data_IF_073956745275
#
_entry.id   IF_073956745275
#
_cell.length_a   1.000
_cell.length_b   1.000
_cell.length_c   1.000
_cell.angle_alpha   90.00
_cell.angle_beta   90.00
_cell.angle_gamma   90.00
#
_symmetry.space_group_name_H-M   'P 1'
#
loop_
_entity.id
_entity.type
_entity.pdbx_description
1 polymer ?
#
# COMPACT_ATOMS: atom_id res chain seq x y z
N UNK A 1 -36.78 -26.45 -39.33
CA UNK A 1 -35.19 -25.43 -38.82
C UNK A 1 -35.60 -24.16 -38.91
N UNK A 2 -36.40 -23.00 -39.64
CA UNK A 2 -36.59 -21.95 -39.63
C UNK A 2 -36.83 -21.53 -38.17
N UNK A 3 -37.57 -21.49 -36.85
CA UNK A 3 -38.32 -21.47 -36.41
C UNK A 3 -37.67 -21.62 -34.65
N UNK A 4 -36.30 -21.76 -34.80
CA UNK A 4 -35.58 -22.05 -33.54
C UNK A 4 -34.49 -21.12 -33.37
N UNK A 5 -34.19 -20.12 -34.74
CA UNK A 5 -33.35 -19.40 -34.83
C UNK A 5 -33.95 -17.92 -34.34
N UNK A 6 -35.00 -17.84 -34.25
CA UNK A 6 -35.53 -16.09 -34.15
C UNK A 6 -35.99 -16.40 -32.47
N UNK A 7 -35.76 -17.22 -31.48
CA UNK A 7 -36.20 -17.09 -30.12
C UNK A 7 -35.04 -16.95 -29.43
N UNK A 8 -33.30 -17.47 -30.16
CA UNK A 8 -31.80 -16.98 -29.78
C UNK A 8 -31.57 -15.82 -29.77
N UNK A 9 -32.31 -14.80 -30.95
CA UNK A 9 -32.09 -13.45 -31.23
C UNK A 9 -32.70 -12.04 -29.95
N UNK A 10 -33.18 -12.93 -29.28
CA UNK A 10 -34.45 -12.02 -28.62
C UNK A 10 -33.26 -12.31 -26.86
N UNK A 11 -33.19 -13.36 -26.81
CA UNK A 11 -32.43 -13.65 -25.61
C UNK A 11 -31.23 -13.06 -25.48
N UNK A 12 -30.35 -12.41 -26.16
CA UNK A 12 -29.22 -11.64 -26.53
C UNK A 12 -29.31 -9.94 -25.96
N UNK A 13 -30.27 -9.72 -26.33
CA UNK A 13 -30.99 -8.11 -25.96
C UNK A 13 -31.19 -7.98 -24.37
N UNK A 14 -30.77 -8.64 -23.62
CA UNK A 14 -30.96 -8.56 -21.72
C UNK A 14 -29.95 -7.58 -21.28
N UNK A 15 -28.64 -7.62 -21.80
CA UNK A 15 -27.48 -7.03 -21.29
C UNK A 15 -27.31 -5.63 -21.53
N UNK A 16 -28.39 -5.18 -20.35
CA UNK A 16 -28.25 -4.25 -19.33
C UNK A 16 -27.31 -2.93 -19.65
N UNK A 17 -27.80 -2.15 -20.77
CA UNK A 17 -27.58 -1.06 -21.25
C UNK A 17 -27.78 0.44 -19.76
N UNK A 18 -27.05 0.80 -19.78
CA UNK A 18 -27.57 1.69 -18.47
C UNK A 18 -28.53 2.47 -19.53
N UNK A 19 -29.77 2.80 -19.01
CA UNK A 19 -31.02 3.66 -20.14
C UNK A 19 -29.99 4.84 -20.09
N UNK A 20 -30.69 5.87 -21.34
CA UNK A 20 -30.27 7.04 -22.14
C UNK A 20 -30.80 8.40 -20.84
N UNK A 21 -31.96 7.45 -20.38
CA UNK A 21 -32.60 8.38 -19.20
C UNK A 21 -31.49 7.99 -17.96
N UNK A 22 -30.74 7.04 -18.01
CA UNK A 22 -30.42 7.27 -16.89
C UNK A 22 -28.74 8.01 -16.63
N UNK A 23 -27.96 7.75 -17.79
CA UNK A 23 -26.95 8.68 -17.88
C UNK A 23 -27.41 10.47 -18.25
N UNK A 24 -28.59 10.71 -18.38
CA UNK A 24 -28.74 11.94 -18.50
C UNK A 24 -29.02 12.53 -16.96
N UNK A 25 -29.89 11.53 -16.06
CA UNK A 25 -29.94 11.69 -15.04
C UNK A 25 -28.37 12.25 -14.12
N UNK A 26 -27.55 10.81 -14.36
CA UNK A 26 -26.34 11.46 -14.44
C UNK A 26 -25.17 12.38 -14.15
N UNK A 27 -25.54 13.09 -15.48
CA UNK A 27 -24.99 13.82 -16.10
C UNK A 27 -24.95 15.24 -15.32
N UNK A 28 -26.91 15.45 -15.42
CA UNK A 28 -27.55 16.60 -14.08
C UNK A 28 -26.91 16.87 -12.73
N UNK A 29 -26.89 15.27 -11.91
CA UNK A 29 -26.69 15.46 -10.93
C UNK A 29 -24.71 15.59 -11.16
N UNK A 30 -24.00 15.60 -11.77
CA UNK A 30 -22.47 15.90 -12.08
C UNK A 30 -22.19 17.09 -12.07
N UNK A 31 -23.23 17.46 -13.03
CA UNK A 31 -22.91 19.25 -13.67
C UNK A 31 -23.35 20.42 -12.50
N UNK A 32 -24.52 19.88 -11.69
CA UNK A 32 -24.91 20.51 -10.57
C UNK A 32 -23.81 20.50 -9.27
N UNK A 33 -23.17 18.95 -9.09
CA UNK A 33 -22.55 18.68 -7.93
C UNK A 33 -20.99 19.65 -8.48
N UNK A 34 -20.69 19.55 -10.30
CA UNK A 34 -19.04 20.69 -10.37
C UNK A 34 -19.58 21.66 -10.09
N UNK A 35 -20.68 22.78 -10.17
CA UNK A 35 -21.29 23.84 -9.85
C UNK A 35 -21.34 24.26 -8.27
N UNK A 36 -21.83 23.54 -7.47
CA UNK A 36 -21.54 23.36 -6.14
C UNK A 36 -20.26 23.62 -5.33
N UNK A 37 -19.53 21.97 -5.85
CA UNK A 37 -17.90 22.67 -5.53
C UNK A 37 -17.04 24.08 -5.88
N UNK A 38 -17.44 24.65 -7.18
CA UNK A 38 -16.87 25.72 -7.48
C UNK A 38 -16.94 26.98 -6.29
N UNK A 39 -18.09 26.45 -5.69
CA UNK A 39 -18.97 27.31 -4.46
C UNK A 39 -18.10 27.13 -2.93
N UNK A 40 -17.55 25.56 -2.88
CA UNK A 40 -17.14 25.21 -1.74
C UNK A 40 -15.46 25.57 -1.26
N UNK A 41 -14.91 25.87 -2.59
CA UNK A 41 -13.78 26.26 -2.84
C UNK A 41 -13.42 27.44 -3.31
N UNK A 42 -14.21 28.82 -3.65
CA UNK A 42 -13.92 29.94 -4.09
C UNK A 42 -15.06 30.53 -3.12
N UNK A 43 -15.97 30.43 -2.10
CA UNK A 43 -16.59 31.22 -1.46
C UNK A 43 -16.09 31.68 -0.75
N UNK A 44 -15.93 33.18 -0.63
CA UNK A 44 -15.24 34.15 0.46
C UNK A 44 -15.28 33.89 1.71
N UNK A 45 -16.31 33.31 2.47
CA UNK A 45 -16.21 33.15 3.80
C UNK A 45 -16.91 31.59 4.30
N UNK A 46 -16.41 30.99 5.03
CA UNK A 46 -16.33 30.07 5.63
C UNK A 46 -17.38 29.21 6.05
N UNK A 47 -18.87 30.35 6.23
CA UNK A 47 -20.25 29.98 6.28
C UNK A 47 -20.90 29.28 5.01
N UNK A 48 -20.31 30.41 3.72
CA UNK A 48 -20.72 30.22 2.45
C UNK A 48 -20.09 29.15 2.02
N UNK A 49 -18.75 28.65 1.74
CA UNK A 49 -18.25 27.20 2.24
C UNK A 49 -19.02 26.26 2.62
N UNK A 50 -19.15 26.04 4.22
CA UNK A 50 -19.75 25.49 4.63
C UNK A 50 -21.29 25.00 4.07
N UNK A 51 -22.06 26.29 3.78
CA UNK A 51 -23.56 25.65 3.13
C UNK A 51 -23.43 25.23 1.89
N UNK A 52 -22.41 25.60 1.23
CA UNK A 52 -22.35 25.10 -0.39
C UNK A 52 -21.87 23.72 -0.04
N UNK A 53 -20.81 23.41 0.86
CA UNK A 53 -21.06 21.88 1.20
C UNK A 53 -21.91 20.83 1.61
N UNK A 54 -22.32 21.62 2.40
CA UNK A 54 -23.92 20.76 2.63
C UNK A 54 -24.76 20.74 2.05
N UNK A 55 -24.79 21.17 0.94
CA UNK A 55 -25.58 20.64 -0.40
C UNK A 55 -25.32 19.88 -1.29
N UNK A 56 -23.87 20.21 -1.15
CA UNK A 56 -23.15 18.88 -2.03
C UNK A 56 -22.94 17.49 -1.30
N UNK A 57 -23.09 17.47 -0.21
CA UNK A 57 -22.93 16.24 0.87
C UNK A 57 -24.47 15.76 0.12
N UNK A 58 -25.62 16.63 0.38
CA UNK A 58 -27.06 16.37 0.27
C UNK A 58 -27.31 15.71 -1.29
N UNK A 59 -26.48 16.63 -2.49
CA UNK A 59 -26.74 16.10 -3.91
C UNK A 59 -26.01 14.69 -4.08
N UNK A 60 -24.93 14.77 -3.66
CA UNK A 60 -24.01 13.08 -3.33
C UNK A 60 -25.20 12.35 -2.74
N UNK A 61 -25.56 12.36 -1.79
CA UNK A 61 -26.04 11.72 -1.02
C UNK A 61 -27.49 10.76 -1.99
N UNK A 62 -27.97 11.77 -2.81
CA UNK A 62 -29.23 11.66 -3.99
C UNK A 62 -28.89 10.82 -4.73
N UNK A 63 -27.87 11.41 -5.88
CA UNK A 63 -26.88 11.02 -6.52
C UNK A 63 -26.38 9.47 -6.66
N UNK A 64 -25.68 9.17 -5.37
CA UNK A 64 -25.26 7.90 -4.82
C UNK A 64 -26.07 7.01 -4.92
N UNK A 65 -27.59 7.36 -4.08
CA UNK A 65 -28.50 6.15 -4.16
C UNK A 65 -29.37 5.89 -5.77
N UNK A 66 -28.73 6.38 -6.29
CA UNK A 66 -29.49 5.80 -7.99
C UNK A 66 -29.03 4.69 -8.41
N UNK A 67 -29.91 3.90 -8.58
CA UNK A 67 -28.98 2.29 -9.01
C UNK A 67 -28.09 1.95 -9.81
N UNK A 68 -27.88 3.01 -10.75
CA UNK A 68 -26.76 2.87 -11.64
C UNK A 68 -25.18 3.67 -11.20
N UNK A 69 -25.80 4.70 -10.23
CA UNK A 69 -24.54 5.33 -9.46
C UNK A 69 -22.71 5.13 -9.99
N UNK A 70 -22.99 4.06 -9.33
CA UNK A 70 -21.74 3.28 -9.03
C UNK A 70 -20.80 2.70 -10.77
N UNK A 71 -21.84 2.58 -11.57
CA UNK A 71 -20.76 2.67 -12.66
C UNK A 71 -20.91 4.07 -13.18
N UNK A 72 -21.34 4.97 -12.86
CA UNK A 72 -21.24 6.37 -13.64
C UNK A 72 -19.14 6.95 -13.34
N UNK A 73 -19.06 7.45 -14.07
CA UNK A 73 -17.48 7.75 -13.84
C UNK A 73 -17.75 9.59 -13.45
N UNK A 74 -17.60 9.46 -12.49
CA UNK A 74 -17.29 10.67 -11.70
C UNK A 74 -16.08 11.64 -11.90
N UNK A 75 -16.78 12.85 -12.61
CA UNK A 75 -15.35 13.61 -12.92
C UNK A 75 -15.23 14.74 -12.14
N UNK A 76 -14.00 15.55 -11.01
CA UNK A 76 -13.95 16.42 -10.45
C UNK A 76 -12.75 17.47 -10.59
N UNK A 77 -12.01 17.11 -11.50
CA UNK A 77 -11.07 17.00 -11.55
C UNK A 77 -9.82 16.68 -10.30
N UNK A 78 -9.12 17.91 -9.85
CA UNK A 78 -8.35 17.45 -8.88
C UNK A 78 -8.95 17.94 -7.13
N UNK A 79 -10.29 18.59 -7.22
CA UNK A 79 -11.32 19.32 -6.04
C UNK A 79 -11.63 17.98 -5.48
N UNK A 80 -12.34 16.79 -6.00
CA UNK A 80 -12.56 15.63 -5.22
C UNK A 80 -12.26 14.17 -5.67
N UNK A 81 -11.53 13.55 -4.53
CA UNK A 81 -11.01 12.41 -5.13
C UNK A 81 -12.28 11.03 -4.98
N UNK A 82 -12.08 10.52 -6.71
CA UNK A 82 -13.36 9.16 -6.55
C UNK A 82 -12.03 7.97 -6.76
N UNK A 83 -12.12 7.40 -6.01
CA UNK A 83 -11.45 6.20 -6.11
C UNK A 83 -11.95 4.59 -6.07
N UNK A 84 -12.03 3.94 -6.98
CA UNK A 84 -12.81 2.33 -7.08
C UNK A 84 -11.86 1.33 -7.16
N UNK A 85 -12.01 0.32 -5.85
CA UNK A 85 -11.37 -0.72 -6.04
C UNK A 85 -11.36 -1.84 -7.21
N UNK A 86 -10.35 -2.29 -7.08
CA UNK A 86 -10.32 -3.55 -8.91
C UNK A 86 -10.83 -4.11 -8.77
N UNK A 87 -11.57 -4.62 -7.89
CA UNK A 87 -13.09 -5.27 -8.08
C UNK A 87 -13.93 -5.25 -8.24
N UNK A 88 -14.11 -3.79 -8.09
CA UNK A 88 -15.26 -3.01 -8.18
C UNK A 88 -16.36 -3.25 -7.11
N UNK A 89 -16.08 -3.78 -6.13
CA UNK A 89 -17.00 -3.98 -4.65
C UNK A 89 -16.85 -2.78 -3.72
N UNK A 90 -16.15 -1.77 -3.76
CA UNK A 90 -16.41 -0.66 -3.10
C UNK A 90 -15.82 0.86 -3.99
N UNK A 91 -16.68 1.57 -3.98
CA UNK A 91 -15.83 3.26 -4.08
C UNK A 91 -15.47 4.31 -3.17
N UNK A 92 -14.67 5.04 -2.35
CA UNK A 92 -14.43 6.07 -1.87
C UNK A 92 -14.31 7.48 -2.48
N UNK A 93 -15.81 8.09 -2.02
CA UNK A 93 -14.98 9.85 -2.45
C UNK A 93 -14.69 11.10 -1.24
N UNK A 94 -13.25 11.55 -1.07
CA UNK A 94 -13.04 12.11 -0.46
C UNK A 94 -12.83 13.60 -1.14
N UNK A 95 -13.21 15.06 -0.01
CA UNK A 95 -12.52 16.16 -0.52
C UNK A 95 -12.00 16.72 1.05
N UNK A 96 -11.25 18.01 0.85
CA UNK A 96 -11.42 19.17 1.82
C UNK A 96 -12.24 19.82 1.68
N UNK A 97 -12.60 20.54 2.77
CA UNK A 97 -12.87 22.59 3.25
C UNK A 97 -11.69 22.94 3.71
N UNK A 98 -11.80 23.87 3.73
CA UNK A 98 -10.65 24.66 4.67
C UNK A 98 -10.91 25.83 4.66
N UNK A 99 -11.19 26.23 6.45
CA UNK A 99 -11.65 27.18 7.13
C UNK A 99 -10.80 28.52 6.73
N UNK A 100 -10.90 29.82 7.57
CA UNK A 100 -10.55 30.89 7.16
C UNK A 100 -9.26 30.90 7.99
N UNK A 101 -9.43 30.16 9.20
CA UNK A 101 -8.15 29.76 10.25
C UNK A 101 -7.16 28.89 9.66
N UNK A 102 -7.49 28.39 8.28
CA UNK A 102 -6.06 27.41 7.79
C UNK A 102 -6.29 25.91 8.25
N UNK A 103 -7.75 25.58 9.02
CA UNK A 103 -7.93 24.17 9.47
C UNK A 103 -8.67 23.46 8.37
N UNK A 104 -8.35 22.33 7.94
CA UNK A 104 -9.02 21.26 7.21
C UNK A 104 -9.92 20.48 7.74
N UNK A 105 -11.28 20.64 7.33
CA UNK A 105 -12.25 18.75 7.54
C UNK A 105 -12.21 18.21 5.98
N UNK A 106 -12.03 16.85 6.51
CA UNK A 106 -12.83 15.91 5.48
C UNK A 106 -14.06 15.68 5.41
N UNK A 107 -14.37 15.64 3.87
CA UNK A 107 -15.98 15.11 3.97
C UNK A 107 -15.96 13.68 2.85
N UNK A 108 -16.42 12.68 2.94
CA UNK A 108 -16.92 12.02 2.09
C UNK A 108 -17.82 10.84 1.80
N UNK A 109 -18.15 9.63 1.04
CA UNK A 109 -19.20 8.75 0.96
C UNK A 109 -17.82 7.48 0.57
N UNK A 110 -18.14 6.57 1.29
CA UNK A 110 -18.35 4.78 0.92
C UNK A 110 -19.60 4.44 0.17
N UNK A 111 -19.41 4.24 -1.01
CA UNK A 111 -20.31 3.33 -1.84
C UNK A 111 -19.80 1.99 -2.05
N UNK A 112 -20.30 1.23 -1.53
CA UNK A 112 -20.04 -0.75 -0.85
C UNK A 112 -21.06 -1.45 -1.69
N UNK A 113 -20.65 -2.67 -2.22
CA UNK A 113 -21.45 -3.63 -2.19
C UNK A 113 -22.16 -4.35 -0.84
N UNK A 114 -23.62 -4.48 -1.36
CA UNK A 114 -23.81 -5.48 -0.35
C UNK A 114 -24.43 -6.83 -0.67
N UNK A 115 -23.16 -7.89 -0.76
CA UNK A 115 -23.31 -8.91 -0.93
C UNK A 115 -24.85 -9.81 -0.93
N UNK A 116 -25.18 -9.60 0.11
CA UNK A 116 -27.18 -10.39 0.46
C UNK A 116 -27.67 -9.51 -0.74
N UNK A 117 -28.13 -8.33 -0.93
CA UNK A 117 -28.58 -7.44 -1.53
C UNK A 117 -28.38 -7.44 -2.99
N UNK A 118 -26.79 -7.36 -3.16
CA UNK A 118 -26.47 -7.42 -4.86
C UNK A 118 -26.45 -5.84 -5.24
N UNK A 119 -27.03 -4.92 -4.31
CA UNK A 119 -26.95 -3.55 -4.42
C UNK A 119 -25.72 -2.79 -3.73
N UNK A 120 -25.48 -1.56 -4.32
CA UNK A 120 -24.32 -0.74 -3.37
C UNK A 120 -24.98 0.35 -2.20
N UNK A 121 -24.86 -0.08 -0.94
CA UNK A 121 -25.23 0.51 0.37
C UNK A 121 -24.01 1.77 0.16
N UNK A 122 -24.80 2.85 0.45
CA UNK A 122 -24.07 4.43 0.54
C UNK A 122 -23.36 4.60 2.24
N UNK A 123 -22.85 4.85 2.73
CA UNK A 123 -21.93 5.31 3.78
C UNK A 123 -21.71 6.91 3.61
N UNK A 124 -22.28 7.91 4.56
CA UNK A 124 -21.68 9.32 4.40
C UNK A 124 -20.37 8.86 5.70
N UNK A 125 -19.32 9.78 5.55
CA UNK A 125 -18.09 9.35 6.03
C UNK A 125 -17.92 10.97 7.51
N UNK A 126 -18.27 10.79 8.24
CA UNK A 126 -17.82 11.94 9.55
C UNK A 126 -16.39 12.00 9.93
N UNK A 127 -15.55 12.59 9.56
CA UNK A 127 -14.21 13.53 10.27
C UNK A 127 -14.40 13.81 11.87
N UNK A 128 -14.05 12.91 12.72
CA UNK A 128 -13.89 12.95 13.86
C UNK A 128 -12.36 12.90 14.28
N UNK A 129 -11.03 13.25 13.03
CA UNK A 129 -9.84 13.46 13.58
C UNK A 129 -9.37 14.01 14.77
N UNK A 130 -10.10 14.74 14.79
CA UNK A 130 -9.48 15.89 16.47
C UNK A 130 -9.45 15.00 17.75
N UNK A 131 -10.66 14.12 17.75
CA UNK A 131 -11.74 13.37 19.09
C UNK A 131 -10.91 11.80 19.38
N UNK A 132 -10.05 11.85 17.99
CA UNK A 132 -9.17 9.73 18.31
C UNK A 132 -8.26 9.79 18.89
N UNK A 133 -8.65 9.14 20.06
CA UNK A 133 -7.38 9.14 20.67
C UNK A 133 -6.93 8.00 20.34
N UNK A 134 -5.47 7.44 20.03
CA UNK A 134 -4.42 6.54 19.90
C UNK A 134 -4.93 6.27 17.99
N UNK A 135 -4.99 7.11 17.49
CA UNK A 135 -4.98 7.72 16.26
C UNK A 135 -4.56 6.50 15.10
N UNK A 136 -3.51 5.95 15.39
CA UNK A 136 -2.92 4.48 14.78
C UNK A 136 -3.05 3.69 15.27
N UNK A 137 -3.88 2.93 16.07
CA UNK A 137 -4.63 1.79 16.80
C UNK A 137 -5.91 1.81 17.21
N UNK A 138 -6.55 2.47 16.89
CA UNK A 138 -8.46 2.97 16.95
C UNK A 138 -8.50 2.53 14.99
N UNK A 139 -9.50 1.32 15.65
CA UNK A 139 -10.87 1.04 14.43
C UNK A 139 -11.46 1.83 14.50
N UNK A 140 -12.06 2.20 13.37
CA UNK A 140 -13.05 3.20 12.73
C UNK A 140 -14.01 2.87 12.12
N UNK A 141 -15.39 3.83 12.35
CA UNK A 141 -16.55 3.16 11.34
C UNK A 141 -16.77 4.69 10.59
N UNK A 142 -17.61 4.37 9.86
CA UNK A 142 -18.11 6.21 8.98
C UNK A 142 -18.47 7.25 9.61
N UNK A 143 -19.35 6.89 10.60
CA UNK A 143 -19.24 7.89 11.86
C UNK A 143 -18.29 8.45 13.04
N UNK A 144 -17.38 7.54 12.57
CA UNK A 144 -15.90 8.36 13.39
C UNK A 144 -15.03 7.94 13.12
N UNK A 145 -14.90 8.71 11.46
CA UNK A 145 -13.73 8.19 10.42
C UNK A 145 -12.56 9.26 10.97
N UNK A 146 -11.21 9.11 10.46
CA UNK A 146 -10.46 9.93 10.81
C UNK A 146 -10.01 11.13 9.73
N UNK A 147 -11.06 11.32 8.90
CA UNK A 147 -10.54 12.56 7.72
C UNK A 147 -9.59 11.98 7.04
N UNK A 148 -9.11 12.00 5.60
CA UNK A 148 -8.22 11.99 4.88
C UNK A 148 -9.22 11.96 3.44
N UNK A 149 -8.12 12.74 2.49
CA UNK A 149 -8.71 12.95 1.35
C UNK A 149 -8.04 11.97 0.44
N UNK A 150 -8.86 10.62 -0.07
CA UNK A 150 -7.42 9.46 -0.20
C UNK A 150 -7.20 9.49 -1.52
N UNK A 151 -5.66 9.27 -2.15
CA UNK A 151 -5.37 9.60 -3.29
C UNK A 151 -4.99 8.33 -4.10
N UNK A 152 -4.85 7.45 -3.34
CA UNK A 152 -4.33 6.17 -4.26
C UNK A 152 -5.39 5.01 -3.29
N UNK A 153 -5.74 3.91 -3.96
CA UNK A 153 -6.67 2.77 -3.19
C UNK A 153 -5.87 1.21 -3.60
N UNK A 154 -5.34 0.89 -2.85
CA UNK A 154 -4.25 -0.37 -3.52
C UNK A 154 -5.10 -1.52 -3.29
N UNK A 155 -5.20 -2.45 -3.81
CA UNK A 155 -5.83 -4.01 -3.89
C UNK A 155 -4.73 -4.63 -4.30
N UNK A 156 -4.68 -5.45 -2.61
CA UNK A 156 -3.74 -6.70 -2.85
C UNK A 156 -4.53 -7.67 -2.62
N UNK A 157 -3.85 -9.21 -3.11
CA UNK A 157 -4.63 -10.26 -2.86
C UNK A 157 -3.60 -11.33 -2.47
N UNK A 158 -3.97 -12.26 -1.41
CA UNK A 158 -3.58 -13.22 -0.52
C UNK A 158 -4.45 -14.20 -0.50
N UNK A 159 -4.35 -15.80 -0.93
CA UNK A 159 -5.35 -17.13 -0.51
C UNK A 159 -6.52 -16.81 -1.18
N UNK A 160 -6.94 -15.97 -2.12
CA UNK A 160 -7.74 -15.79 -2.83
C UNK A 160 -8.63 -14.40 -2.39
N UNK A 161 -7.95 -14.08 -1.41
CA UNK A 161 -9.08 -12.44 -0.38
C UNK A 161 -7.99 -11.67 -0.55
N UNK A 162 -9.17 -10.76 -0.84
CA UNK A 162 -8.56 -9.19 -1.33
C UNK A 162 -8.69 -8.38 -0.40
N UNK A 163 -7.74 -7.47 -0.51
CA UNK A 163 -7.10 -6.77 1.00
C UNK A 163 -7.06 -4.78 0.32
N UNK A 164 -7.26 -4.06 1.05
CA UNK A 164 -7.42 -2.65 0.15
C UNK A 164 -6.65 -1.96 1.46
N UNK A 165 -5.91 -0.74 0.98
CA UNK A 165 -5.33 -0.10 1.52
C UNK A 165 -5.28 1.46 0.93
N UNK A 166 -5.60 2.15 1.57
CA UNK A 166 -5.92 3.46 1.09
C UNK A 166 -4.53 4.76 1.54
N UNK A 167 -3.79 5.44 0.32
CA UNK A 167 -2.92 6.25 0.84
C UNK A 167 -3.68 8.04 1.17
N UNK A 168 -3.52 8.34 2.07
CA UNK A 168 -4.46 9.59 1.82
C UNK A 168 -3.58 10.68 2.36
N UNK A 169 -3.66 12.25 2.45
CA UNK A 169 -3.49 13.20 3.10
C UNK A 169 -4.60 14.00 3.98
N UNK A 170 -4.29 15.03 5.36
CA UNK A 170 -5.01 15.49 5.78
C UNK A 170 -4.39 16.81 6.21
N UNK A 171 -4.63 17.68 5.69
CA UNK A 171 -3.96 19.05 5.87
C UNK A 171 -3.81 19.40 7.30
N UNK A 172 -4.44 19.42 8.40
CA UNK A 172 -4.79 19.83 9.72
C UNK A 172 -5.08 20.98 9.82
N UNK A 173 -3.91 21.63 9.85
CA UNK A 173 -3.73 23.25 10.45
C UNK A 173 -2.61 23.91 9.74
N UNK A 174 -2.85 25.25 9.91
CA UNK A 174 -1.60 26.24 9.20
C UNK A 174 -0.17 25.68 9.19
N UNK A 175 -0.19 24.62 10.33
CA UNK A 175 1.20 24.33 11.48
C UNK A 175 1.31 22.82 10.33
N UNK A 176 0.92 21.76 10.71
CA UNK A 176 0.87 20.69 10.64
C UNK A 176 -0.03 20.27 8.98
N UNK A 177 0.44 19.33 8.47
CA UNK A 177 -0.04 18.21 7.61
C UNK A 177 0.08 16.60 7.97
N UNK A 178 -0.50 15.59 7.25
CA UNK A 178 -0.34 14.26 7.80
C UNK A 178 -0.51 13.34 6.42
N UNK A 179 0.99 12.37 6.72
CA UNK A 179 -0.01 11.26 5.23
C UNK A 179 -0.47 10.09 5.69
N UNK A 180 -1.49 9.50 5.20
CA UNK A 180 -1.79 8.30 5.84
C UNK A 180 -2.15 7.23 5.10
N UNK A 181 -1.51 5.93 5.45
CA UNK A 181 -1.46 4.81 5.14
C UNK A 181 -2.88 4.11 5.98
N UNK A 182 -4.09 3.74 5.23
CA UNK A 182 -5.41 3.02 6.08
C UNK A 182 -5.59 2.07 5.45
N UNK A 183 -5.50 1.10 6.30
CA UNK A 183 -6.35 -0.28 5.43
C UNK A 183 -7.38 -0.01 5.78
N UNK A 184 -8.66 -0.63 4.97
CA UNK A 184 -10.32 -0.53 5.30
C UNK A 184 -10.69 -1.92 4.89
N UNK A 185 -11.49 -2.55 5.69
CA UNK A 185 -12.04 -3.83 5.80
C UNK A 185 -13.81 -3.68 5.25
N UNK A 186 -14.43 -4.81 4.90
CA UNK A 186 -15.77 -4.91 5.58
C UNK A 186 -16.46 -5.66 6.22
N UNK A 187 -17.19 -5.65 7.14
CA UNK A 187 -17.95 -7.01 8.41
C UNK A 187 -18.31 -7.59 7.18
N UNK A 188 -18.21 -8.92 7.64
CA UNK A 188 -18.43 -10.54 6.97
C UNK A 188 -19.77 -10.36 6.56
N UNK A 189 -20.25 -10.46 5.12
CA UNK A 189 -21.30 -10.55 4.93
C UNK A 189 -22.26 -9.22 4.52
N UNK A 190 -21.57 -7.82 4.87
CA UNK A 190 -22.10 -6.89 5.02
C UNK A 190 -21.47 -5.60 3.72
N UNK A 191 -21.88 -4.74 3.63
CA UNK A 191 -21.30 -3.65 2.82
C UNK A 191 -20.74 -2.56 3.57
N UNK A 192 -20.98 -2.41 5.54
CA UNK A 192 -20.43 -1.48 6.36
C UNK A 192 -18.77 -1.46 5.91
N UNK A 193 -18.12 -0.73 5.55
CA UNK A 193 -17.04 -0.38 5.75
C UNK A 193 -16.14 -0.23 7.25
N UNK A 194 -14.84 -0.72 7.31
CA UNK A 194 -14.34 -0.38 8.95
C UNK A 194 -12.75 -0.15 7.84
N UNK A 195 -12.58 0.99 8.75
CA UNK A 195 -10.75 1.69 8.62
C UNK A 195 -10.03 1.42 10.32
N UNK A 196 -8.56 0.74 9.12
CA UNK A 196 -7.75 0.80 10.25
C UNK A 196 -7.57 -1.20 10.91
N UNK A 197 -7.40 -1.85 9.67
CA UNK A 197 -7.51 -3.47 9.82
C UNK A 197 -6.32 -3.44 10.49
N UNK A 198 -5.77 -4.64 10.87
CA UNK A 198 -4.56 -5.17 11.64
C UNK A 198 -3.88 -5.84 10.36
N UNK A 199 -2.84 -5.17 9.19
CA UNK A 199 -2.15 -5.61 8.13
C UNK A 199 -1.16 -5.65 8.41
N UNK A 200 -0.39 -4.54 9.20
CA UNK A 200 0.56 -4.47 9.43
C UNK A 200 1.73 -5.88 9.95
N UNK A 201 2.64 -6.29 9.58
CA UNK A 201 3.56 -7.39 10.40
C UNK A 201 4.44 -6.83 11.20
N UNK A 202 4.60 -7.27 12.66
CA UNK A 202 5.69 -7.16 13.52
C UNK A 202 4.38 -6.43 14.43
N UNK A 203 3.68 -5.27 13.71
CA UNK A 203 3.28 -4.11 14.60
C UNK A 203 1.66 -4.83 14.88
N UNK A 204 1.29 -5.54 16.57
CA UNK A 204 -0.01 -6.05 16.61
C UNK A 204 -1.12 -4.83 16.69
N UNK A 205 -0.73 -3.69 17.01
CA UNK A 205 -1.85 -3.00 17.54
C UNK A 205 -1.92 -1.87 16.32
N UNK A 206 -1.01 -2.07 15.05
CA UNK A 206 -0.89 -0.97 14.43
C UNK A 206 -1.85 -1.26 13.30
N UNK A 207 -3.27 -0.28 13.38
CA UNK A 207 -4.38 -0.05 11.92
C UNK A 207 -4.07 0.95 11.24
N UNK A 208 -3.69 2.11 11.25
CA UNK A 208 -2.94 2.76 10.20
C UNK A 208 -1.25 3.44 10.91
N UNK A 209 -0.93 3.91 9.37
CA UNK A 209 0.41 4.82 9.40
C UNK A 209 -0.02 5.92 9.95
N UNK A 210 -0.09 7.11 10.88
CA UNK A 210 -0.18 8.66 10.70
C UNK A 210 1.58 8.89 10.76
N UNK A 211 1.71 10.05 9.07
CA UNK A 211 2.80 10.99 9.27
C UNK A 211 2.49 12.18 9.60
N UNK A 212 2.84 12.72 10.76
CA UNK A 212 2.53 14.15 10.85
C UNK A 212 3.58 14.93 10.53
N UNK A 213 3.96 16.18 10.00
CA UNK A 213 4.74 16.84 10.05
C UNK A 213 4.83 18.25 9.22
N UNK A 214 5.63 19.11 9.71
CA UNK A 214 5.19 20.38 9.21
C UNK A 214 4.92 20.86 7.33
N UNK A 215 3.75 21.85 7.66
CA UNK A 215 3.46 22.32 6.24
C UNK A 215 4.55 23.14 5.47
N UNK A 216 5.85 23.15 6.02
CA UNK A 216 7.08 24.05 5.29
C UNK A 216 7.86 22.73 4.50
N UNK A 217 7.45 21.12 4.94
CA UNK A 217 8.35 19.91 4.71
C UNK A 217 7.22 19.19 3.63
N UNK A 218 8.12 18.50 2.65
CA UNK A 218 7.35 17.34 1.41
C UNK A 218 8.04 16.68 2.14
N UNK A 219 6.69 15.86 2.47
CA UNK A 219 6.86 13.94 2.23
C UNK A 219 5.86 13.53 1.60
N UNK A 220 6.88 12.88 1.11
CA UNK A 220 6.49 11.81 0.23
C UNK A 220 5.92 10.56 0.52
N UNK A 221 4.70 9.74 -0.12
CA UNK A 221 3.74 8.78 -0.41
C UNK A 221 3.26 8.17 -0.94
N UNK A 222 3.71 7.11 -2.14
CA UNK A 222 3.05 6.54 -2.79
C UNK A 222 3.43 4.68 -3.19
N UNK A 223 2.53 4.49 -4.24
CA UNK A 223 2.42 2.97 -4.37
C UNK A 223 3.03 2.64 -5.70
N UNK A 224 4.13 1.98 -6.12
CA UNK A 224 5.00 2.00 -7.34
C UNK A 224 5.93 0.64 -7.09
N UNK A 225 6.08 -0.04 -8.31
CA UNK A 225 7.05 -1.53 -9.25
C UNK A 225 8.46 -0.54 -8.45
N UNK A 226 9.24 -1.23 -7.39
CA UNK A 226 10.60 -1.05 -7.46
C UNK A 226 11.45 -2.74 -7.47
N UNK A 227 12.57 -2.43 -8.23
CA UNK A 227 13.44 -3.37 -8.10
C UNK A 227 14.27 -3.76 -7.12
N UNK A 228 14.74 -4.75 -6.45
CA UNK A 228 14.89 -5.24 -5.02
C UNK A 228 16.00 -6.34 -5.56
N UNK A 229 17.04 -5.84 -5.26
CA UNK A 229 17.99 -7.08 -4.66
C UNK A 229 17.76 -7.91 -3.68
N UNK A 230 17.34 -9.38 -4.07
CA UNK A 230 18.26 -9.73 -2.77
C UNK A 230 19.49 -11.11 -2.78
N UNK A 231 19.26 -10.97 -1.99
CA UNK A 231 20.79 -12.14 -1.94
C UNK A 231 20.35 -13.21 -1.07
N UNK A 232 20.45 -14.40 -1.46
CA UNK A 232 20.24 -15.95 -1.12
C UNK A 232 21.29 -16.46 -0.83
N UNK A 233 21.84 -16.35 0.27
CA UNK A 233 23.25 -17.47 0.76
C UNK A 233 22.87 -19.04 0.67
N UNK A 234 23.20 -19.35 -0.36
CA UNK A 234 23.05 -21.02 -0.55
C UNK A 234 23.89 -21.75 -0.26
N UNK A 235 23.46 -22.34 1.27
CA UNK A 235 24.43 -23.14 1.83
C UNK A 235 24.72 -24.61 0.66
N UNK A 236 25.89 -24.63 0.77
CA UNK A 236 26.20 -25.71 -0.33
C UNK A 236 25.67 -26.92 0.21
N UNK A 237 24.94 -27.67 -0.41
CA UNK A 237 24.13 -29.04 0.22
C UNK A 237 25.69 -29.88 0.07
N UNK A 238 26.01 -30.42 1.23
CA UNK A 238 26.91 -31.32 1.60
C UNK A 238 26.49 -32.60 1.15
N UNK A 239 27.67 -32.91 -0.46
CA UNK A 239 27.52 -34.14 -1.02
C UNK A 239 27.57 -35.40 -0.02
N UNK A 240 26.33 -35.99 0.48
CA UNK A 240 26.73 -37.23 1.37
C UNK A 240 28.03 -37.93 0.78
N UNK A 241 29.29 -38.17 1.34
CA UNK A 241 30.00 -39.23 0.86
C UNK A 241 29.86 -40.17 1.10
N UNK A 242 29.25 -40.71 -0.06
CA UNK A 242 29.04 -42.69 -0.06
C UNK A 242 29.52 -43.05 0.79
N UNK A 243 29.58 -43.54 1.92
CA UNK A 243 30.04 -44.91 3.01
C UNK A 243 31.26 -45.53 2.23
N UNK A 244 32.08 -45.71 2.17
CA UNK A 244 33.21 -46.39 2.01
C UNK A 244 33.06 -47.54 2.57
N UNK A 245 33.63 -48.90 1.44
CA UNK A 245 32.90 -50.47 2.07
C UNK A 245 33.37 -50.81 3.49
N UNK A 246 32.53 -51.57 4.31
CA UNK A 246 32.78 -51.75 5.80
C UNK A 246 33.95 -52.83 5.75
N UNK A 247 34.79 -52.37 6.31
CA UNK A 247 36.25 -53.77 6.70
C UNK A 247 35.23 -54.35 7.44
N UNK A 248 35.38 -55.84 7.46
CA UNK A 248 35.10 -56.76 7.92
C UNK A 248 36.56 -57.22 9.15
N UNK A 249 35.84 -57.51 10.18
CA UNK A 249 37.24 -57.83 11.14
C UNK A 249 37.12 -59.28 10.93
N UNK A 250 38.21 -59.61 10.51
CA UNK A 250 38.53 -61.02 10.37
C UNK A 250 39.51 -60.87 11.62
N UNK A 251 39.45 -61.65 12.66
CA UNK A 251 40.49 -62.31 14.04
C UNK A 251 41.11 -63.23 12.95
N UNK A 252 42.98 -63.29 13.19
CA UNK A 252 43.71 -64.36 13.34
C UNK A 252 44.92 -63.45 13.84
N UNK A 253 45.85 -63.75 15.28
CA UNK A 253 46.62 -64.88 15.38
C UNK A 253 48.05 -64.61 14.95
N UNK A 254 49.06 -63.76 15.39
CA UNK A 254 50.28 -64.20 15.83
C UNK A 254 52.18 -64.35 14.40
N UNK A 255 52.48 -63.72 15.07
CA UNK A 255 54.06 -64.21 14.48
C UNK A 255 55.06 -63.02 14.27
N UNK A 256 55.77 -62.61 15.46
CA UNK A 256 57.21 -62.10 15.25
C UNK A 256 57.87 -61.56 14.21
N UNK A 257 58.28 -60.70 14.68
CA UNK A 257 59.95 -60.47 14.33
C UNK A 257 60.56 -59.76 12.84
N UNK A 258 60.90 -58.57 12.47
CA UNK A 258 61.15 -58.39 11.40
C UNK A 258 61.81 -56.26 11.82
N UNK A 259 63.29 -56.46 11.47
CA UNK A 259 63.57 -55.34 11.56
C UNK A 259 63.92 -54.16 10.68
N UNK A 260 63.11 -52.82 10.65
CA UNK A 260 63.83 -51.96 10.32
C UNK A 260 64.40 -51.44 8.55
N UNK A 261 64.02 -50.19 8.53
CA UNK A 261 64.10 -48.85 7.17
C UNK A 261 62.64 -49.24 6.50
N UNK A 262 62.27 -48.77 6.90
CA UNK A 262 61.08 -48.12 5.89
C UNK A 262 59.90 -46.69 6.37
N UNK A 263 60.71 -45.58 7.48
CA UNK A 263 60.23 -44.59 8.05
C UNK A 263 60.69 -43.79 7.44
N UNK A 264 61.40 -43.53 6.18
CA UNK A 264 61.52 -41.67 5.26
C UNK A 264 60.54 -41.82 4.42
N UNK A 265 59.50 -42.42 3.91
CA UNK A 265 58.94 -42.07 2.77
C UNK A 265 57.27 -42.12 2.51
N UNK A 266 56.69 -42.30 4.09
CA UNK A 266 55.55 -42.38 4.51
C UNK A 266 55.20 -40.62 5.03
N UNK A 267 56.22 -40.29 5.59
CA UNK A 267 55.99 -38.12 6.12
C UNK A 267 55.92 -37.29 4.54
N UNK A 268 56.31 -37.83 3.63
CA UNK A 268 55.93 -36.83 2.24
C UNK A 268 54.89 -36.84 1.82
N UNK A 269 54.10 -37.93 1.38
CA UNK A 269 52.77 -38.17 0.89
C UNK A 269 51.74 -38.02 2.15
N UNK A 270 51.70 -38.44 3.23
CA UNK A 270 50.66 -38.12 4.38
C UNK A 270 50.91 -35.76 4.17
N UNK A 271 51.80 -35.50 3.96
CA UNK A 271 51.87 -34.26 4.07
C UNK A 271 51.15 -33.85 2.89
N UNK A 272 51.68 -33.76 1.57
CA UNK A 272 50.70 -34.22 0.38
C UNK A 272 49.50 -33.87 0.19
N UNK A 273 49.14 -34.92 1.03
CA UNK A 273 47.46 -35.41 1.18
C UNK A 273 46.53 -34.24 1.95
N UNK A 274 47.23 -33.70 2.97
CA UNK A 274 46.68 -32.81 3.93
C UNK A 274 46.68 -31.79 3.39
N UNK A 275 48.04 -31.22 2.91
CA UNK A 275 47.79 -29.47 1.86
C UNK A 275 46.57 -29.98 0.87
N UNK A 276 46.41 -30.71 0.19
CA UNK A 276 45.09 -30.49 -0.96
C UNK A 276 43.73 -31.00 -0.59
N UNK A 277 44.08 -32.06 0.80
CA UNK A 277 42.36 -31.67 1.69
C UNK A 277 42.20 -30.21 2.52
N UNK A 278 43.05 -29.80 2.82
CA UNK A 278 43.21 -28.09 3.12
C UNK A 278 42.61 -27.35 2.15
N UNK A 279 43.13 -27.78 0.95
CA UNK A 279 42.95 -26.47 0.00
C UNK A 279 41.52 -26.39 -0.57
N UNK A 280 41.12 -27.88 -0.78
CA UNK A 280 39.53 -28.42 -1.10
C UNK A 280 38.62 -27.91 -0.09
N UNK A 281 39.17 -27.34 0.78
CA UNK A 281 37.91 -26.88 2.27
C UNK A 281 37.78 -25.57 2.06
N UNK A 282 38.82 -24.93 1.80
CA UNK A 282 38.80 -23.22 1.62
C UNK A 282 37.54 -22.82 0.51
N UNK A 283 37.55 -23.37 -0.62
CA UNK A 283 36.46 -23.12 -1.86
C UNK A 283 35.31 -23.23 -1.91
N UNK A 284 34.57 -23.60 -0.63
CA UNK A 284 33.15 -23.66 -0.71
C UNK A 284 32.96 -22.97 0.57
N UNK A 285 33.20 -21.23 0.41
CA UNK A 285 32.34 -20.33 1.11
C UNK A 285 31.04 -20.47 0.55
N UNK A 286 29.91 -20.37 1.53
CA UNK A 286 28.56 -19.92 1.00
C UNK A 286 28.43 -19.21 -0.47
N UNK A 287 28.14 -19.51 -1.50
CA UNK A 287 27.80 -19.30 -3.28
C UNK A 287 26.36 -18.01 -2.60
N UNK A 288 26.41 -16.70 -3.13
CA UNK A 288 25.78 -15.53 -2.77
C UNK A 288 24.76 -15.84 -4.05
N UNK A 289 23.69 -16.08 -4.28
CA UNK A 289 22.85 -16.08 -5.15
C UNK A 289 22.45 -14.46 -5.11
N UNK A 290 22.77 -13.61 -6.20
CA UNK A 290 22.19 -12.09 -6.70
C UNK A 290 20.90 -12.75 -7.31
N UNK A 291 19.65 -12.62 -6.87
CA UNK A 291 18.61 -12.44 -7.89
C UNK A 291 17.78 -11.12 -7.83
N UNK A 292 17.37 -10.09 -9.20
CA UNK A 292 16.51 -8.89 -8.55
C UNK A 292 15.08 -9.52 -9.36
N UNK A 293 13.90 -9.18 -7.65
CA UNK A 293 12.85 -9.09 -8.57
C UNK A 293 11.92 -7.75 -7.94
N UNK A 294 11.40 -7.86 -9.12
CA UNK A 294 10.07 -6.53 -9.51
C UNK A 294 9.29 -7.11 -8.34
N UNK A 295 8.95 -5.85 -7.21
CA UNK A 295 8.06 -5.86 -6.31
C UNK A 295 7.05 -4.55 -6.24
N UNK A 296 5.87 -4.81 -6.07
CA UNK A 296 5.19 -3.03 -5.40
C UNK A 296 5.31 -2.71 -4.05
N UNK A 297 5.59 -1.68 -4.03
CA UNK A 297 5.70 -1.12 -2.53
C UNK A 297 4.83 -0.12 -2.23
N UNK A 298 4.93 0.00 -1.24
CA UNK A 298 4.32 1.36 -0.69
C UNK A 298 5.46 2.32 0.11
N UNK A 299 5.95 3.21 -0.52
CA UNK A 299 6.88 3.74 -0.14
C UNK A 299 6.79 5.38 0.21
N UNK A 300 7.37 5.78 1.44
CA UNK A 300 7.22 6.62 2.07
C UNK A 300 8.36 7.43 2.38
N UNK A 301 8.35 8.74 2.98
CA UNK A 301 9.62 9.31 3.97
C UNK A 301 9.57 9.23 5.42
N UNK A 302 10.40 8.84 5.87
CA UNK A 302 10.45 8.93 7.14
C UNK A 302 10.34 10.02 8.23
N UNK A 303 9.64 10.38 9.24
CA UNK A 303 9.93 12.08 9.54
C UNK A 303 10.00 11.87 10.71
N UNK A 304 10.92 12.13 11.31
CA UNK A 304 11.59 12.83 12.38
C UNK A 304 11.25 14.10 13.04
N UNK A 305 11.94 14.56 14.79
CA UNK A 305 12.06 16.58 15.03
C UNK A 305 13.29 16.97 14.53
N UNK A 306 13.25 18.13 13.93
CA UNK A 306 14.38 18.82 13.43
C UNK A 306 15.62 18.81 14.65
N UNK A 307 14.64 19.37 15.54
CA UNK A 307 15.90 20.20 16.37
C UNK A 307 15.29 18.41 17.81
N UNK A 308 16.63 18.21 18.49
CA UNK A 308 16.48 17.09 19.76
C UNK A 308 15.82 18.00 20.78
N UNK A 309 14.56 17.26 21.63
CA UNK A 309 13.55 17.52 22.66
C UNK A 309 12.36 17.88 21.79
N UNK A 310 12.12 18.25 20.35
CA UNK A 310 11.14 18.54 20.41
C UNK A 310 9.90 17.22 19.88
N UNK A 311 9.98 15.84 20.28
CA UNK A 311 9.26 15.07 20.10
C UNK A 311 7.98 14.79 20.68
N UNK A 312 6.70 14.88 19.39
CA UNK A 312 5.38 15.24 19.87
C UNK A 312 4.83 16.30 19.12
N UNK A 313 6.02 17.74 18.63
CA UNK A 313 5.68 19.03 18.09
C UNK A 313 5.74 18.81 17.02
N UNK A 314 4.71 18.62 15.85
CA UNK A 314 4.96 17.95 14.82
C UNK A 314 5.44 19.05 13.88
N UNK A 315 4.96 20.22 13.80
CA UNK A 315 5.29 21.46 13.03
C UNK A 315 6.80 21.50 13.34
N UNK A 316 7.62 20.58 14.36
CA UNK A 316 9.08 20.83 13.86
C UNK A 316 9.58 19.51 12.95
N UNK A 317 8.58 18.68 12.63
CA UNK A 317 8.88 17.28 12.35
C UNK A 317 9.16 17.56 10.19
N UNK A 318 10.09 16.65 9.87
CA UNK A 318 10.71 16.96 8.12
C UNK A 318 11.46 15.74 8.23
N UNK A 319 10.84 15.64 6.66
CA UNK A 319 11.81 14.21 6.22
C UNK A 319 13.20 13.93 6.80
N UNK A 320 13.26 12.65 7.59
CA UNK A 320 14.65 12.27 7.65
C UNK A 320 15.85 12.10 6.72
N UNK A 321 15.49 11.94 5.84
CA UNK A 321 15.91 11.46 5.03
C UNK A 321 16.16 10.07 4.58
N UNK A 322 15.54 9.54 5.08
CA UNK A 322 15.42 8.12 5.17
C UNK A 322 14.22 7.28 4.07
N UNK A 323 14.04 6.85 3.35
CA UNK A 323 12.58 6.59 2.70
C UNK A 323 12.50 4.83 3.51
N UNK A 324 11.03 4.50 3.96
CA UNK A 324 11.03 3.25 4.14
C UNK A 324 10.00 2.93 3.06
N UNK A 325 9.38 1.71 3.56
CA UNK A 325 8.78 0.82 2.04
C UNK A 325 7.92 -0.33 2.92
N UNK A 326 6.46 -0.61 2.75
CA UNK A 326 6.18 -1.83 2.92
C UNK A 326 5.60 -2.84 1.86
N UNK A 327 6.45 -3.57 1.85
CA UNK A 327 5.59 -4.51 0.83
C UNK A 327 4.73 -5.74 1.19
N UNK A 328 3.85 -5.99 0.73
CA UNK A 328 2.38 -7.14 0.74
C UNK A 328 3.24 -8.40 0.57
N UNK A 329 3.45 -9.09 1.86
CA UNK A 329 4.11 -10.66 2.06
C UNK A 329 3.11 -11.49 2.54
N UNK A 330 2.40 -12.73 2.12
CA UNK A 330 1.78 -13.25 3.15
C UNK A 330 0.30 -12.66 4.14
N UNK A 331 -0.51 -11.64 3.17
CA UNK A 331 -1.53 -11.42 3.52
C UNK A 331 -1.37 -10.00 4.52
N UNK A 332 0.05 -9.42 4.94
CA UNK A 332 0.21 -8.79 5.48
C UNK A 332 1.17 -7.37 4.33
N UNK A 333 1.45 -6.24 4.88
CA UNK A 333 2.27 -5.59 4.97
C UNK A 333 3.53 -5.57 6.08
N UNK A 334 4.44 -5.68 5.31
CA UNK A 334 5.85 -5.99 5.93
C UNK A 334 6.88 -4.91 5.98
N UNK A 335 7.55 -3.58 6.60
CA UNK A 335 7.89 -2.37 6.97
C UNK A 335 9.73 -3.31 6.47
N UNK A 336 9.83 -2.48 5.45
CA UNK A 336 11.33 -2.87 4.66
C UNK A 336 12.23 -1.50 4.80
N UNK A 337 12.87 -0.86 5.94
CA UNK A 337 14.30 0.03 6.10
C UNK A 337 14.96 0.35 4.69
N UNK A 338 14.88 1.15 3.91
CA UNK A 338 15.95 1.90 3.43
C UNK A 338 16.31 1.35 1.95
N UNK A 339 16.82 1.78 1.23
CA UNK A 339 16.90 1.42 -0.29
C UNK A 339 18.09 0.49 -0.28
N UNK A 340 18.24 -0.28 0.85
CA UNK A 340 19.35 -1.86 0.89
C UNK A 340 18.69 -2.20 0.09
N UNK A 341 18.94 -2.57 -1.32
CA UNK A 341 18.48 -3.52 -1.78
C UNK A 341 17.83 -3.28 -2.92
N UNK A 342 17.41 -1.63 -3.44
CA UNK A 342 16.69 -1.46 -4.43
C UNK A 342 17.95 -1.15 -5.49
N UNK A 343 17.52 -1.51 -6.59
CA UNK A 343 18.74 -1.12 -7.39
C UNK A 343 18.02 -0.54 -8.15
N UNK A 344 19.20 0.90 -8.52
CA UNK A 344 18.92 2.00 -8.98
C UNK A 344 18.46 2.09 -10.54
N UNK A 345 17.68 1.73 -11.01
CA UNK A 345 17.24 1.75 -12.18
C UNK A 345 17.77 3.01 -13.36
N UNK A 346 18.70 2.70 -13.65
CA UNK A 346 19.06 4.09 -14.85
C UNK A 346 18.14 4.88 -15.64
N UNK A 347 17.44 4.11 -15.84
CA UNK A 347 15.82 4.89 -16.62
C UNK A 347 14.78 5.68 -15.72
N UNK A 348 14.52 5.09 -14.68
CA UNK A 348 13.75 6.12 -13.75
C UNK A 348 14.97 7.30 -13.25
N UNK A 349 15.91 7.52 -12.87
CA UNK A 349 17.21 8.04 -12.37
C UNK A 349 17.34 9.28 -13.67
N UNK A 350 16.82 9.11 -14.74
CA UNK A 350 16.71 10.54 -15.66
C UNK A 350 15.18 10.76 -15.32
N UNK A 351 14.41 10.38 -14.52
CA UNK A 351 13.34 11.22 -14.37
C UNK A 351 13.01 12.01 -12.85
N UNK A 352 13.87 11.31 -11.77
CA UNK A 352 14.20 11.62 -10.53
C UNK A 352 14.69 13.25 -10.42
N UNK A 353 15.62 13.79 -11.53
CA UNK A 353 16.08 15.14 -11.88
C UNK A 353 15.09 16.01 -12.29
N UNK A 354 13.77 15.47 -12.40
CA UNK A 354 12.44 16.48 -12.60
C UNK A 354 11.97 16.28 -11.60
N UNK A 355 11.52 17.77 -11.38
CA UNK A 355 10.49 18.10 -10.69
C UNK A 355 8.88 16.81 -11.21
N UNK A 356 8.35 16.42 -10.14
CA UNK A 356 7.40 15.55 -10.77
C UNK A 356 6.37 16.51 -10.41
N UNK A 357 5.93 16.87 -11.74
CA UNK A 357 4.57 17.38 -12.44
C UNK A 357 3.54 16.41 -12.11
N UNK A 358 3.41 15.69 -11.60
CA UNK A 358 1.91 15.02 -10.68
C UNK A 358 1.97 16.05 -9.41
N UNK A 359 1.07 16.95 -10.19
CA UNK A 359 0.37 17.83 -8.74
C UNK A 359 -0.16 16.76 -7.87
N UNK A 360 0.74 16.45 -6.88
CA UNK A 360 -0.06 17.21 -5.20
C UNK A 360 -1.03 18.48 -5.76
N UNK A 361 -2.30 18.33 -5.36
CA UNK A 361 -3.10 19.65 -5.24
C UNK A 361 -2.23 21.28 -4.55
N UNK A 362 -1.73 21.51 -4.90
CA UNK A 362 -1.05 22.75 -4.56
C UNK A 362 -2.19 23.64 -4.21
N UNK A 363 -3.31 23.53 -3.42
CA UNK A 363 -3.63 24.75 -3.36
C UNK A 363 -2.93 26.24 -2.84
N UNK A 364 -2.92 26.67 -3.59
CA UNK A 364 -1.96 27.78 -3.43
C UNK A 364 -2.98 28.99 -3.00
N UNK A 365 -3.09 29.13 -1.84
CA UNK A 365 -3.76 30.04 -1.57
C UNK A 365 -2.84 31.78 -1.96
N UNK A 366 -3.74 32.31 -2.90
CA UNK A 366 -3.77 33.83 -3.31
C UNK A 366 -3.75 34.21 -2.39
N UNK A 367 -2.25 35.02 -2.02
CA UNK A 367 -2.31 36.31 -1.35
C UNK A 367 -2.55 37.28 -2.14
N UNK A 368 -3.02 38.27 -2.10
CA UNK A 368 -3.28 39.28 -2.37
C UNK A 368 -2.76 40.20 -1.85
#
# INVERSE_FOLDING_TARGET
MRKVITYIVILLAAVSGVSAQDKELMADYQSQLQSIFEEVYNAPTDNQRYHANEAAVQLFAEALAEENSFRWQWDFGNRVSVLTSSDKKFRIITWPVVNDDGEYECFGFVQALNEKTGKYDVYVLNDKSEYIVNRQEAVLAPDNWYGAVYQELITTSHEGKNYYTLLGWNGVDNLTQRKIIEPVCFKSGGSMPQFGQNLFRKERNLRRVVLEYTNNAMVNLWYEEQTVRTVEHIRAKRKASSRGPAYSRSSNRRGKKGKGRARRSRVKETAARTSAAVRERVSSGPTEKVTDKKMMMIIFDEVEPQIVGMEGLFQYYVPSGTELAYVFEDGKWELRQGAQGRVPDKKLNKDFDKPIEKAVPSYQVIRD
#
